data_IF_034799055324
#
_entry.id   IF_034799055324
#
_cell.length_a   1.000
_cell.length_b   1.000
_cell.length_c   1.000
_cell.angle_alpha   90.00
_cell.angle_beta   90.00
_cell.angle_gamma   90.00
#
_symmetry.space_group_name_H-M   'P 1'
#
loop_
_entity.id
_entity.type
_entity.pdbx_description
1 polymer ?
#
# COMPACT_ATOMS: atom_id res chain seq x y z
N UNK A 1 24.96 -28.64 -35.32
CA UNK A 1 24.28 -27.66 -34.51
C UNK A 1 25.17 -27.52 -33.65
N UNK A 2 25.62 -25.86 -32.87
CA UNK A 2 26.41 -25.93 -31.87
C UNK A 2 25.76 -25.20 -30.89
N UNK A 3 25.44 -26.26 -29.53
CA UNK A 3 25.24 -26.37 -28.58
C UNK A 3 25.78 -24.69 -28.42
N UNK A 4 25.11 -23.73 -28.03
CA UNK A 4 25.09 -22.66 -27.15
C UNK A 4 25.38 -22.73 -25.84
N UNK A 5 26.74 -22.99 -25.10
CA UNK A 5 26.72 -23.52 -23.90
C UNK A 5 26.38 -22.03 -23.58
N UNK A 6 25.46 -21.69 -22.53
CA UNK A 6 25.07 -20.62 -21.94
C UNK A 6 25.91 -20.20 -20.79
N UNK A 7 26.58 -19.26 -20.96
CA UNK A 7 28.02 -19.40 -19.71
C UNK A 7 27.02 -19.22 -18.70
N UNK A 8 27.12 -19.69 -17.19
CA UNK A 8 26.29 -19.56 -16.03
C UNK A 8 27.48 -18.33 -15.67
N UNK A 9 27.10 -17.49 -15.55
CA UNK A 9 27.37 -16.51 -14.93
C UNK A 9 27.44 -16.52 -13.39
N UNK A 10 28.21 -16.69 -12.34
CA UNK A 10 28.30 -17.34 -11.07
C UNK A 10 28.20 -15.62 -10.56
N UNK A 11 27.22 -14.81 -9.98
CA UNK A 11 26.97 -13.89 -9.05
C UNK A 11 27.22 -14.08 -7.41
N UNK A 12 28.37 -14.81 -7.33
CA UNK A 12 28.47 -15.11 -5.82
C UNK A 12 28.93 -13.90 -4.38
N UNK A 13 28.42 -12.52 -5.26
CA UNK A 13 29.26 -11.79 -4.45
C UNK A 13 27.74 -10.44 -4.71
N UNK A 14 27.19 -11.31 -5.41
CA UNK A 14 25.84 -9.92 -5.63
C UNK A 14 24.88 -10.07 -4.45
N UNK A 15 24.58 -8.96 -3.70
CA UNK A 15 24.00 -8.74 -2.61
C UNK A 15 22.75 -7.85 -2.93
N UNK A 16 22.81 -7.41 -4.44
CA UNK A 16 21.50 -6.47 -4.57
C UNK A 16 21.28 -6.48 -5.90
N UNK A 17 19.94 -6.63 -6.52
CA UNK A 17 19.73 -6.52 -8.12
C UNK A 17 18.25 -6.21 -8.34
N UNK A 18 18.51 -5.45 -8.95
CA UNK A 18 17.11 -4.81 -9.21
C UNK A 18 17.00 -4.80 -11.16
N UNK A 19 16.07 -4.94 -11.52
CA UNK A 19 15.32 -5.10 -12.73
C UNK A 19 14.68 -4.56 -13.30
N UNK A 20 14.82 -3.55 -13.89
CA UNK A 20 13.85 -2.74 -14.39
C UNK A 20 13.45 -3.07 -16.10
N UNK A 21 12.17 -2.86 -16.21
CA UNK A 21 11.83 -3.16 -17.62
C UNK A 21 12.43 -4.51 -18.40
N UNK A 22 12.59 -5.63 -18.01
CA UNK A 22 13.38 -6.48 -18.43
C UNK A 22 12.77 -7.77 -18.36
N UNK A 23 12.90 -8.77 -19.54
CA UNK A 23 11.80 -9.58 -19.44
C UNK A 23 12.50 -11.04 -18.85
N UNK A 24 12.09 -10.93 -17.37
CA UNK A 24 12.12 -12.00 -16.47
C UNK A 24 11.46 -13.27 -17.00
N UNK A 25 12.07 -14.50 -17.16
CA UNK A 25 10.42 -15.43 -17.14
C UNK A 25 10.84 -16.46 -15.92
N UNK A 26 10.39 -17.33 -15.75
CA UNK A 26 10.44 -18.13 -14.42
C UNK A 26 11.61 -18.71 -14.40
N UNK A 27 12.40 -19.43 -15.54
CA UNK A 27 13.48 -20.12 -15.39
C UNK A 27 14.39 -19.35 -14.80
N UNK A 28 14.39 -17.72 -15.76
CA UNK A 28 15.83 -16.99 -15.10
C UNK A 28 15.59 -16.45 -13.77
N UNK A 29 14.36 -16.20 -13.56
CA UNK A 29 13.98 -16.09 -11.63
C UNK A 29 14.90 -17.06 -11.17
N UNK A 30 14.37 -18.58 -11.14
CA UNK A 30 15.42 -19.70 -10.46
C UNK A 30 16.49 -19.29 -10.52
N UNK A 31 17.04 -18.96 -11.82
CA UNK A 31 18.23 -19.45 -12.14
C UNK A 31 19.21 -18.02 -11.45
N UNK A 32 18.23 -17.21 -11.20
CA UNK A 32 19.00 -15.79 -10.62
C UNK A 32 19.51 -16.00 -9.12
N UNK A 33 17.92 -16.75 -8.34
CA UNK A 33 18.43 -16.94 -6.81
C UNK A 33 19.49 -18.20 -6.93
N UNK A 34 19.61 -19.56 -7.68
CA UNK A 34 20.41 -20.04 -7.49
C UNK A 34 21.99 -19.87 -7.17
N UNK A 35 21.91 -19.12 -8.73
CA UNK A 35 23.33 -18.21 -9.14
C UNK A 35 23.99 -16.97 -7.81
N UNK A 36 23.08 -16.57 -7.40
CA UNK A 36 23.18 -15.51 -6.41
C UNK A 36 22.88 -15.80 -4.59
N UNK A 37 23.98 -16.69 -4.37
CA UNK A 37 23.23 -17.38 -2.99
C UNK A 37 23.84 -16.00 -1.88
N UNK A 38 24.32 -15.19 -2.16
CA UNK A 38 24.63 -13.45 -0.98
C UNK A 38 23.38 -12.98 -1.48
N UNK A 39 22.37 -13.19 -2.15
CA UNK A 39 21.34 -12.13 -2.35
C UNK A 39 20.42 -11.64 -1.36
N UNK A 40 20.88 -10.19 -1.38
CA UNK A 40 20.17 -9.89 0.23
C UNK A 40 19.06 -9.26 -0.56
N UNK A 41 18.46 -8.61 -1.22
CA UNK A 41 17.58 -7.97 -2.08
C UNK A 41 17.28 -8.15 -3.40
N UNK A 42 16.10 -8.54 -4.09
CA UNK A 42 15.41 -8.78 -5.17
C UNK A 42 14.35 -7.79 -5.60
N UNK A 43 14.77 -7.29 -6.51
CA UNK A 43 13.73 -6.17 -7.21
C UNK A 43 13.37 -6.60 -8.54
N UNK A 44 12.01 -6.77 -9.25
CA UNK A 44 11.76 -6.96 -10.66
C UNK A 44 10.48 -5.66 -10.66
N UNK A 45 10.93 -5.03 -11.71
CA UNK A 45 9.74 -4.03 -12.15
C UNK A 45 9.63 -4.15 -13.79
N UNK A 46 8.07 -4.17 -14.37
CA UNK A 46 8.00 -4.48 -15.39
C UNK A 46 8.93 -5.55 -16.08
N UNK A 47 8.25 -6.65 -15.87
CA UNK A 47 8.56 -7.92 -16.47
C UNK A 47 7.03 -8.59 -17.03
N UNK A 48 7.24 -9.16 -18.65
CA UNK A 48 6.10 -9.72 -19.18
C UNK A 48 5.97 -10.88 -18.81
N UNK A 49 6.73 -11.88 -18.93
CA UNK A 49 7.61 -13.22 -18.81
C UNK A 49 7.19 -13.94 -17.35
N UNK A 50 6.91 -12.92 -16.19
CA UNK A 50 7.01 -13.90 -14.97
C UNK A 50 5.51 -13.88 -14.57
N UNK A 51 5.22 -15.07 -14.75
CA UNK A 51 3.78 -15.72 -14.16
C UNK A 51 3.77 -16.82 -12.97
N UNK A 52 5.47 -17.17 -11.92
CA UNK A 52 4.93 -18.07 -10.78
C UNK A 52 6.16 -17.50 -10.30
N UNK A 53 6.17 -17.12 -9.22
CA UNK A 53 7.21 -16.91 -8.63
C UNK A 53 7.56 -17.91 -7.25
N UNK A 54 8.35 -18.57 -6.68
CA UNK A 54 8.35 -19.19 -5.73
C UNK A 54 9.78 -19.33 -5.62
N UNK A 55 10.18 -18.73 -4.32
CA UNK A 55 11.49 -18.02 -3.46
C UNK A 55 10.83 -19.11 -2.04
N UNK A 56 11.88 -19.83 -1.85
CA UNK A 56 11.76 -20.47 -0.63
C UNK A 56 13.31 -21.31 -0.36
N UNK A 57 13.43 -21.50 1.14
CA UNK A 57 14.78 -22.69 1.99
C UNK A 57 15.29 -21.77 2.81
N UNK A 58 16.14 -22.62 4.35
CA UNK A 58 16.63 -22.14 5.12
C UNK A 58 18.15 -21.34 4.91
N UNK A 59 18.79 -21.32 3.34
CA UNK A 59 19.98 -21.57 2.74
C UNK A 59 19.65 -20.11 2.41
N UNK A 60 19.01 -19.52 1.50
CA UNK A 60 18.74 -18.08 1.15
C UNK A 60 19.01 -17.01 2.21
N UNK A 61 19.78 -16.31 1.45
CA UNK A 61 20.36 -14.80 1.76
C UNK A 61 18.96 -13.52 1.78
N UNK A 62 18.18 -13.82 1.01
CA UNK A 62 17.19 -12.93 0.50
C UNK A 62 16.11 -12.16 2.03
N UNK A 63 16.47 -10.95 2.20
CA UNK A 63 15.56 -10.38 3.36
C UNK A 63 15.22 -9.48 2.75
N UNK A 64 14.65 -9.04 1.64
CA UNK A 64 14.07 -8.05 0.68
C UNK A 64 13.40 -8.34 -0.69
N UNK A 65 12.42 -8.67 -0.68
CA UNK A 65 11.72 -9.00 -2.27
C UNK A 65 10.28 -7.95 -2.98
N UNK A 66 10.77 -7.35 -3.78
CA UNK A 66 9.84 -6.77 -4.55
C UNK A 66 9.31 -6.70 -6.02
N UNK A 67 8.27 -7.07 -6.20
CA UNK A 67 7.63 -7.59 -7.45
C UNK A 67 6.51 -6.62 -7.80
N UNK A 68 6.97 -5.73 -9.05
CA UNK A 68 6.04 -4.54 -9.25
C UNK A 68 6.04 -4.42 -10.60
N UNK A 69 4.99 -3.80 -11.09
CA UNK A 69 4.42 -4.02 -12.75
C UNK A 69 4.39 -5.53 -13.53
N UNK A 70 4.33 -6.55 -13.30
CA UNK A 70 4.73 -7.32 -13.70
C UNK A 70 3.24 -8.11 -13.96
N UNK A 71 2.71 -7.90 -14.77
CA UNK A 71 0.79 -8.22 -15.36
C UNK A 71 0.50 -9.37 -15.48
N UNK A 72 1.70 -10.05 -15.83
CA UNK A 72 1.45 -11.87 -15.85
C UNK A 72 1.73 -12.55 -15.02
N UNK A 73 2.23 -12.11 -13.96
CA UNK A 73 2.11 -13.25 -12.35
C UNK A 73 0.90 -13.40 -11.69
N UNK A 74 0.62 -14.50 -11.72
CA UNK A 74 -0.59 -15.26 -11.30
C UNK A 74 -0.34 -15.88 -10.02
N UNK A 75 0.58 -16.32 -9.53
CA UNK A 75 0.93 -16.69 -7.93
C UNK A 75 1.93 -16.53 -7.23
N UNK A 76 2.10 -16.30 -6.53
CA UNK A 76 3.07 -15.98 -5.67
C UNK A 76 3.16 -16.99 -4.20
N UNK A 77 4.74 -18.02 -4.24
CA UNK A 77 4.63 -19.01 -3.12
C UNK A 77 6.09 -18.06 -2.73
N UNK A 78 5.92 -17.69 -0.93
CA UNK A 78 6.99 -17.43 -0.14
C UNK A 78 6.87 -18.70 1.00
N UNK A 79 8.30 -19.31 1.40
CA UNK A 79 8.25 -19.96 2.21
C UNK A 79 9.88 -19.88 3.15
N UNK A 80 10.01 -20.65 4.19
CA UNK A 80 10.90 -20.99 4.74
C UNK A 80 12.21 -20.15 4.79
N UNK A 81 12.26 -18.80 4.74
CA UNK A 81 13.21 -17.50 4.66
C UNK A 81 13.18 -16.46 5.65
N UNK A 82 14.03 -15.84 5.86
CA UNK A 82 14.22 -14.47 6.94
C UNK A 82 13.55 -13.19 6.00
N UNK A 83 12.71 -13.14 4.94
CA UNK A 83 11.82 -12.01 4.52
C UNK A 83 11.47 -10.79 5.30
N UNK A 84 11.62 -9.87 5.19
CA UNK A 84 11.43 -8.75 6.29
C UNK A 84 10.78 -7.48 5.75
N UNK A 85 10.71 -7.08 4.23
CA UNK A 85 9.55 -6.27 3.94
C UNK A 85 9.52 -7.07 2.53
N UNK A 86 7.95 -7.72 2.06
CA UNK A 86 7.53 -7.90 1.04
C UNK A 86 7.31 -7.09 0.31
N UNK A 87 7.33 -6.69 -0.95
CA UNK A 87 5.96 -5.59 -1.94
C UNK A 87 6.10 -6.51 -3.33
N UNK A 88 4.66 -6.53 -3.11
CA UNK A 88 3.78 -6.85 -4.49
C UNK A 88 3.02 -6.03 -4.80
N UNK A 89 3.01 -5.06 -6.36
CA UNK A 89 2.39 -4.21 -7.33
C UNK A 89 1.93 -4.99 -8.15
N UNK A 90 0.76 -5.89 -8.62
CA UNK A 90 0.47 -6.30 -9.77
C UNK A 90 -1.22 -6.69 -10.01
N UNK A 91 -1.71 -7.42 -10.42
CA UNK A 91 -2.87 -8.33 -10.76
C UNK A 91 -3.18 -8.74 -9.53
N UNK A 92 -4.69 -9.04 -9.13
CA UNK A 92 -4.99 -10.10 -8.14
C UNK A 92 -4.37 -11.22 -8.36
N UNK A 93 -3.38 -11.93 -7.35
CA UNK A 93 -2.73 -13.43 -7.67
C UNK A 93 -3.09 -14.25 -6.40
N UNK A 94 -3.01 -15.42 -6.49
CA UNK A 94 -2.90 -16.14 -5.87
C UNK A 94 -1.19 -16.33 -4.50
N UNK A 95 -1.60 -15.57 -3.57
CA UNK A 95 -0.69 -15.61 -2.41
C UNK A 95 -0.33 -16.57 -1.52
N UNK A 96 0.54 -17.35 -1.75
CA UNK A 96 0.71 -17.65 -0.62
C UNK A 96 2.01 -17.58 0.30
N UNK A 97 1.99 -17.68 1.44
CA UNK A 97 2.77 -17.04 2.74
C UNK A 97 3.50 -18.56 3.68
N UNK A 98 4.36 -18.97 3.68
CA UNK A 98 4.81 -20.17 4.70
C UNK A 98 5.94 -20.17 5.17
N UNK A 99 5.91 -19.56 6.64
CA UNK A 99 7.33 -19.62 7.84
C UNK A 99 7.87 -18.93 7.72
N UNK A 100 7.58 -17.75 7.46
CA UNK A 100 8.54 -15.97 7.28
C UNK A 100 8.45 -15.98 8.54
N UNK A 101 9.21 -15.60 9.63
CA UNK A 101 9.14 -15.52 11.05
C UNK A 101 9.72 -13.96 10.86
N UNK A 102 10.12 -13.63 10.16
CA UNK A 102 10.63 -12.32 9.95
C UNK A 102 10.03 -11.06 9.21
N UNK A 103 8.56 -11.83 8.67
CA UNK A 103 7.89 -10.91 7.77
C UNK A 103 7.26 -9.45 8.69
N UNK A 104 7.42 -8.45 8.85
CA UNK A 104 6.66 -7.28 9.55
C UNK A 104 6.09 -6.30 8.64
N UNK A 105 6.79 -5.97 7.51
CA UNK A 105 6.26 -5.23 6.14
C UNK A 105 5.88 -5.62 5.09
N UNK A 106 4.60 -5.47 4.94
CA UNK A 106 3.64 -6.48 3.62
C UNK A 106 3.06 -4.89 3.29
N UNK A 107 3.57 -4.87 1.99
CA UNK A 107 3.12 -4.00 0.83
C UNK A 107 2.19 -4.48 -0.09
N UNK A 108 0.95 -5.00 -0.31
CA UNK A 108 -0.26 -5.11 -1.55
C UNK A 108 -0.72 -4.17 -2.38
N UNK A 109 -0.32 -4.18 -3.45
CA UNK A 109 -0.93 -3.58 -4.89
C UNK A 109 -1.42 -4.10 -5.78
N UNK A 110 -3.06 -3.72 -6.37
CA UNK A 110 -3.84 -4.87 -7.00
C UNK A 110 -4.15 -4.08 -7.86
N UNK A 111 -3.97 -4.56 -9.30
CA UNK A 111 -4.60 -4.03 -10.24
C UNK A 111 -6.17 -3.61 -10.05
N UNK A 112 -6.74 -3.21 -11.21
CA UNK A 112 -7.99 -2.75 -11.67
C UNK A 112 -8.86 -3.69 -10.93
N UNK A 113 -8.84 -4.97 -10.83
CA UNK A 113 -9.71 -5.79 -10.30
C UNK A 113 -10.18 -5.66 -8.85
N UNK A 114 -9.71 -5.44 -8.03
CA UNK A 114 -10.21 -4.64 -6.68
C UNK A 114 -9.28 -6.01 -5.80
N UNK A 115 -9.58 -5.90 -4.88
CA UNK A 115 -8.96 -7.18 -3.58
C UNK A 115 -9.82 -8.17 -3.84
N UNK A 116 -9.19 -9.09 -4.25
CA UNK A 116 -10.41 -10.66 -4.05
C UNK A 116 -10.47 -11.16 -2.70
N UNK A 117 -11.78 -11.24 -1.82
CA UNK A 117 -12.29 -11.26 -1.29
C UNK A 117 -11.22 -12.44 0.13
N UNK A 118 -10.59 -13.33 -1.03
CA UNK A 118 -9.70 -14.49 -0.36
C UNK A 118 -8.44 -14.15 0.18
N UNK A 119 -7.80 -12.83 -0.51
CA UNK A 119 -6.43 -12.43 -0.28
C UNK A 119 -6.42 -12.41 1.20
N UNK A 120 -6.92 -11.48 1.68
CA UNK A 120 -7.07 -11.78 3.72
C UNK A 120 -7.24 -12.32 4.15
N UNK A 121 -7.68 -14.13 3.47
CA UNK A 121 -8.28 -15.24 4.40
C UNK A 121 -6.97 -16.39 4.38
N UNK A 122 -6.34 -16.06 3.23
CA UNK A 122 -5.24 -16.90 3.19
C UNK A 122 -3.92 -16.07 3.75
N UNK A 123 -3.83 -14.48 3.91
CA UNK A 123 -2.87 -13.74 4.77
C UNK A 123 -2.89 -13.73 6.31
N UNK A 124 -4.37 -13.88 6.60
CA UNK A 124 -4.84 -14.44 8.23
C UNK A 124 -3.84 -14.57 8.80
N UNK A 125 -2.81 -15.92 8.85
CA UNK A 125 -1.98 -16.42 9.57
C UNK A 125 -0.85 -16.04 10.07
N UNK A 126 -0.59 -15.02 9.16
CA UNK A 126 0.53 -13.75 8.85
C UNK A 126 0.35 -12.72 9.89
N UNK A 127 -1.11 -12.50 10.17
CA UNK A 127 -1.37 -10.66 10.64
C UNK A 127 -0.85 -10.62 11.84
N UNK A 128 -0.31 -12.11 12.42
CA UNK A 128 0.37 -12.12 13.96
C UNK A 128 1.58 -10.90 14.20
N UNK A 129 2.25 -11.57 13.26
CA UNK A 129 3.47 -10.92 12.94
C UNK A 129 3.89 -9.47 12.42
N UNK A 130 2.92 -9.15 11.31
CA UNK A 130 3.12 -7.54 10.62
C UNK A 130 2.68 -6.65 11.27
N UNK A 131 3.95 -5.42 11.42
CA UNK A 131 3.33 -4.06 11.94
C UNK A 131 3.40 -3.48 11.26
N UNK A 132 3.83 -3.49 10.01
CA UNK A 132 3.37 -2.57 8.66
C UNK A 132 2.58 -2.66 7.35
N UNK A 133 1.56 -2.52 7.25
CA UNK A 133 0.83 -2.91 6.22
C UNK A 133 0.43 -1.41 5.26
N UNK A 134 0.56 -2.14 4.10
CA UNK A 134 0.12 -1.25 2.74
C UNK A 134 -0.42 -2.00 1.52
N UNK A 135 -2.20 -1.39 1.26
CA UNK A 135 -2.51 -1.39 0.37
C UNK A 135 -2.68 -0.39 -1.08
N UNK A 136 -2.80 -0.78 -1.90
CA UNK A 136 -3.34 -0.05 -3.34
C UNK A 136 -4.37 -0.28 -3.53
N UNK A 137 -5.21 0.40 -3.43
CA UNK A 137 -7.04 -0.07 -4.02
C UNK A 137 -7.47 1.17 -5.02
N UNK A 138 -7.17 0.77 -6.68
CA UNK A 138 -7.57 1.02 -7.64
C UNK A 138 -8.97 2.13 -7.67
N UNK A 139 -9.81 1.27 -7.28
CA UNK A 139 -11.22 1.75 -7.28
C UNK A 139 -12.18 1.05 -5.79
N UNK A 140 -12.35 1.47 -5.00
CA UNK A 140 -13.15 1.04 -4.05
C UNK A 140 -14.88 0.67 -4.57
N UNK A 141 -15.07 0.07 -5.44
CA UNK A 141 -16.33 -0.54 -5.30
C UNK A 141 -16.55 -1.01 -4.32
N UNK A 142 -17.75 -0.44 -3.70
CA UNK A 142 -18.68 -0.69 -2.87
C UNK A 142 -18.73 -1.84 -2.23
N UNK A 143 -18.25 -1.72 -1.02
CA UNK A 143 -18.65 -2.58 0.12
C UNK A 143 -18.25 -4.14 0.45
N UNK A 144 -17.89 -5.10 -0.58
CA UNK A 144 -18.15 -6.43 -0.52
C UNK A 144 -16.36 -6.73 -0.13
N UNK A 145 -15.50 -6.15 0.32
CA UNK A 145 -13.99 -5.95 0.43
C UNK A 145 -13.78 -5.84 2.01
N UNK A 146 -14.05 -4.92 2.50
CA UNK A 146 -13.57 -3.94 3.96
C UNK A 146 -14.47 -5.28 4.75
N UNK A 147 -15.53 -5.65 4.81
CA UNK A 147 -16.62 -6.58 5.85
C UNK A 147 -15.87 -7.83 5.97
N UNK A 148 -14.90 -8.06 5.47
CA UNK A 148 -14.32 -9.71 5.67
C UNK A 148 -12.93 -9.74 6.04
N UNK A 149 -12.58 -8.54 6.73
CA UNK A 149 -10.66 -8.46 6.95
C UNK A 149 -10.91 -8.62 8.29
N UNK A 150 -9.96 -9.46 8.50
CA UNK A 150 -9.69 -10.10 10.07
C UNK A 150 -9.20 -9.42 10.98
N UNK A 151 -8.95 -9.79 12.47
CA UNK A 151 -8.36 -8.98 13.37
C UNK A 151 -6.84 -7.98 13.09
N UNK A 152 -5.96 -7.74 12.88
CA UNK A 152 -5.03 -7.15 12.65
C UNK A 152 -4.03 -6.91 14.00
N UNK A 153 -3.92 -7.71 15.22
CA UNK A 153 -3.70 -7.07 16.28
C UNK A 153 -2.20 -6.13 16.29
N UNK A 154 -1.46 -7.01 15.34
CA UNK A 154 -0.08 -6.31 15.65
C UNK A 154 0.43 -5.02 14.63
N UNK A 155 -0.34 -4.79 13.60
CA UNK A 155 -0.09 -4.12 12.87
C UNK A 155 -0.45 -2.26 13.56
N UNK A 156 0.99 -2.08 13.66
CA UNK A 156 1.13 -0.56 14.43
C UNK A 156 0.87 1.16 12.84
N UNK A 157 0.98 0.62 11.77
CA UNK A 157 1.55 1.16 10.59
C UNK A 157 0.21 0.82 9.50
N UNK A 158 -0.63 1.14 9.17
CA UNK A 158 -1.81 1.14 7.93
C UNK A 158 -1.48 2.39 7.06
N UNK A 159 -1.44 2.14 5.58
CA UNK A 159 -0.80 2.76 4.85
C UNK A 159 -2.15 2.34 3.72
N UNK A 160 -3.02 3.21 2.97
CA UNK A 160 -3.96 2.78 2.13
C UNK A 160 -3.55 4.27 1.03
N UNK A 161 -3.22 3.48 -0.41
CA UNK A 161 -3.32 4.03 -1.64
C UNK A 161 -5.07 4.13 -2.27
N UNK A 162 -6.02 5.40 -2.57
CA UNK A 162 -6.84 4.69 -2.89
C UNK A 162 -7.04 5.81 -4.59
N UNK A 163 -7.39 5.34 -5.22
CA UNK A 163 -8.21 6.14 -6.81
C UNK A 163 -9.82 6.64 -6.09
N UNK A 164 -9.89 7.52 -6.01
CA UNK A 164 -10.92 8.43 -6.20
C UNK A 164 -11.24 9.06 -7.61
N UNK A 165 -12.12 9.10 -8.06
CA UNK A 165 -12.93 9.91 -9.30
C UNK A 165 -14.20 10.65 -8.62
N UNK A 166 -14.88 10.25 -7.70
CA UNK A 166 -15.95 11.26 -7.11
C UNK A 166 -16.07 11.49 -5.78
N UNK A 167 -17.00 11.76 -5.31
CA UNK A 167 -16.85 12.49 -3.67
C UNK A 167 -18.00 11.97 -3.22
N UNK A 168 -17.32 10.29 -2.79
CA UNK A 168 -18.15 9.12 -2.32
C UNK A 168 -16.95 8.75 -1.16
N UNK A 169 -18.13 8.99 -0.19
CA UNK A 169 -17.82 8.64 1.38
C UNK A 169 -16.22 7.60 1.48
N UNK A 170 -15.44 8.11 2.37
CA UNK A 170 -14.40 7.08 2.34
C UNK A 170 -14.29 6.67 4.19
N UNK A 171 -16.16 6.54 4.76
CA UNK A 171 -15.59 6.05 6.14
C UNK A 171 -15.35 4.31 5.70
N UNK A 172 -15.66 3.52 4.70
CA UNK A 172 -15.96 2.18 4.67
C UNK A 172 -14.18 2.12 4.83
N UNK A 173 -13.61 2.75 4.09
CA UNK A 173 -12.21 2.75 4.35
C UNK A 173 -11.30 3.01 5.29
N UNK A 174 -11.68 3.84 5.98
CA UNK A 174 -11.67 4.51 7.69
C UNK A 174 -12.04 3.08 8.61
N UNK A 175 -12.92 2.27 7.90
CA UNK A 175 -13.06 0.92 8.76
C UNK A 175 -12.32 -0.07 8.89
N UNK A 176 -11.36 -0.30 7.91
CA UNK A 176 -10.04 -0.87 8.06
C UNK A 176 -8.94 -0.60 9.05
N UNK A 177 -9.16 0.72 9.84
CA UNK A 177 -8.56 0.93 11.18
C UNK A 177 -8.67 0.53 12.53
N UNK A 178 -10.64 -0.05 12.33
CA UNK A 178 -10.69 -0.35 13.14
C UNK A 178 -10.31 -2.44 13.57
N UNK A 179 -10.15 -2.92 12.60
CA UNK A 179 -9.17 -4.08 12.16
C UNK A 179 -7.91 -4.01 12.90
N UNK A 180 -7.41 -2.44 13.00
CA UNK A 180 -5.94 -2.95 13.73
C UNK A 180 -6.13 -2.24 15.55
N UNK A 181 -6.00 -2.66 15.86
CA UNK A 181 -6.34 -2.27 17.36
C UNK A 181 -5.34 -1.63 18.14
N UNK A 182 -3.53 -1.78 17.67
CA UNK A 182 -2.64 -1.32 17.88
C UNK A 182 -2.13 -0.51 16.95
N UNK A 183 -2.90 0.22 16.40
CA UNK A 183 -2.27 1.32 15.19
C UNK A 183 -1.86 2.41 15.79
N UNK A 184 -0.69 2.86 15.49
CA UNK A 184 -0.32 3.98 15.66
C UNK A 184 0.04 4.85 14.68
N UNK A 185 0.06 4.28 13.51
CA UNK A 185 -0.06 5.68 12.96
C UNK A 185 -1.17 5.24 11.01
N UNK A 186 -1.68 6.29 10.88
CA UNK A 186 -2.88 5.66 9.36
C UNK A 186 -2.39 7.10 8.48
N UNK A 187 -2.17 6.29 7.53
CA UNK A 187 -1.47 7.17 6.48
C UNK A 187 -2.55 6.75 5.07
N UNK A 188 -3.46 7.52 4.78
CA UNK A 188 -4.14 7.39 3.58
C UNK A 188 -3.66 8.49 2.46
N UNK A 189 -3.11 8.18 1.11
CA UNK A 189 -2.99 8.44 -0.51
C UNK A 189 -4.28 8.75 -1.23
N UNK A 190 -4.91 9.49 -1.34
CA UNK A 190 -6.09 9.81 -2.23
C UNK A 190 -5.19 9.96 -3.64
N UNK A 191 -5.42 9.52 -4.22
CA UNK A 191 -4.82 9.43 -6.05
C UNK A 191 -6.09 10.48 -6.82
N UNK A 192 -6.48 11.32 -7.35
CA UNK A 192 -7.00 12.02 -8.05
C UNK A 192 -6.59 12.70 -9.52
N UNK A 193 -6.90 13.13 -10.32
CA UNK A 193 -6.65 13.58 -11.61
C UNK A 193 -7.64 15.15 -11.61
N UNK A 194 -8.88 14.71 -11.51
CA UNK A 194 -9.73 16.00 -11.46
C UNK A 194 -10.99 15.64 -10.51
N UNK A 195 -10.92 16.17 -9.33
CA UNK A 195 -11.27 15.86 -8.24
C UNK A 195 -13.00 16.81 -8.25
N UNK A 196 -14.44 16.06 -8.12
CA UNK A 196 -15.38 16.77 -7.80
C UNK A 196 -15.55 16.92 -6.77
N UNK A 197 -16.38 18.36 -6.33
CA UNK A 197 -16.43 18.67 -4.89
C UNK A 197 -18.18 18.31 -5.28
N UNK A 198 -18.50 17.78 -4.56
CA UNK A 198 -20.52 17.50 -4.42
C UNK A 198 -20.71 18.56 -3.00
N UNK A 199 -21.51 19.08 -3.06
CA UNK A 199 -22.42 19.81 -1.73
C UNK A 199 -23.12 18.91 -1.30
N UNK A 200 -22.85 17.92 -0.04
CA UNK A 200 -23.75 17.20 0.62
C UNK A 200 -23.14 17.67 1.93
N UNK A 201 -24.23 16.76 2.83
CA UNK A 201 -23.43 17.21 4.59
C UNK A 201 -22.26 15.89 4.66
N UNK A 202 -21.55 16.24 5.57
CA UNK A 202 -21.01 15.47 6.30
C UNK A 202 -21.30 14.44 6.88
N UNK A 203 -21.06 13.06 6.50
CA UNK A 203 -21.37 11.53 7.42
C UNK A 203 -20.33 12.10 8.80
N UNK A 204 -21.15 11.26 9.60
CA UNK A 204 -20.65 10.29 10.76
C UNK A 204 -20.44 9.09 10.67
N UNK A 205 -19.19 8.54 10.85
CA UNK A 205 -18.99 7.20 11.03
C UNK A 205 -19.16 6.51 12.21
N UNK A 206 -19.16 5.07 12.23
CA UNK A 206 -19.69 4.42 13.50
C UNK A 206 -18.51 4.89 14.65
N UNK A 207 -18.98 4.72 15.76
CA UNK A 207 -17.90 5.37 17.42
C UNK A 207 -16.74 3.88 16.69
N UNK A 208 -16.07 4.09 16.70
CA UNK A 208 -14.42 3.16 17.13
C UNK A 208 -13.78 3.44 17.87
N UNK A 209 -13.32 3.51 18.54
CA UNK A 209 -12.05 3.87 19.51
C UNK A 209 -10.90 3.34 19.15
N UNK A 210 -9.85 4.61 19.04
CA UNK A 210 -8.61 3.93 18.60
C UNK A 210 -7.39 4.32 19.63
N UNK A 211 -7.11 3.50 20.78
CA UNK A 211 -6.66 4.11 22.34
C UNK A 211 -5.21 4.65 21.25
N UNK A 212 -4.61 3.95 20.25
CA UNK A 212 -2.93 3.83 19.96
C UNK A 212 -2.78 4.91 18.82
N UNK A 213 -3.45 5.04 18.10
CA UNK A 213 -3.61 6.19 17.13
C UNK A 213 -2.96 7.52 17.32
N UNK A 214 -1.20 8.06 17.12
CA UNK A 214 -1.14 9.09 17.18
C UNK A 214 -0.72 10.35 16.10
N UNK A 215 -1.12 9.45 14.63
CA UNK A 215 -0.61 10.14 13.80
C UNK A 215 -1.77 9.66 12.87
N UNK A 216 -2.20 11.05 12.09
CA UNK A 216 -3.46 10.67 11.08
C UNK A 216 -2.57 11.80 9.98
N UNK A 217 -2.06 10.74 8.52
CA UNK A 217 -1.67 11.65 7.58
C UNK A 217 -2.71 11.63 6.42
N UNK A 218 -2.82 12.55 5.54
CA UNK A 218 -3.81 12.33 4.62
C UNK A 218 -3.33 13.13 3.49
N UNK A 219 -2.52 12.63 2.06
CA UNK A 219 -1.83 13.13 0.58
C UNK A 219 -3.15 12.91 0.17
N UNK A 220 -3.10 14.17 -1.02
CA UNK A 220 -4.49 14.67 -1.37
C UNK A 220 -5.34 14.80 -1.51
N UNK A 221 -5.35 15.59 -0.05
CA UNK A 221 -6.42 16.35 -0.12
C UNK A 221 -7.05 17.48 -0.35
N UNK A 222 -8.14 17.28 -1.14
CA UNK A 222 -8.67 18.59 -1.93
C UNK A 222 -9.86 19.07 -1.21
N UNK A 223 -10.54 18.76 -0.44
CA UNK A 223 -11.69 19.68 0.60
C UNK A 223 -12.27 19.15 0.13
N UNK A 224 -12.62 17.80 -0.40
CA UNK A 224 -13.81 17.27 -0.76
C UNK A 224 -15.16 17.10 0.68
N UNK A 225 -16.33 16.48 0.70
CA UNK A 225 -17.13 15.90 1.42
C UNK A 225 -16.43 14.54 2.11
N UNK A 226 -15.75 13.62 1.43
CA UNK A 226 -15.49 12.43 1.66
C UNK A 226 -14.15 13.11 2.32
N UNK A 227 -13.13 13.54 2.02
CA UNK A 227 -11.68 13.74 2.74
C UNK A 227 -12.31 14.68 3.91
N UNK A 228 -12.81 14.97 4.13
CA UNK A 228 -13.55 15.98 5.32
C UNK A 228 -14.16 14.46 6.61
N UNK A 229 -14.97 13.98 5.98
CA UNK A 229 -15.87 13.02 6.92
C UNK A 229 -14.28 11.93 7.22
N UNK A 230 -13.15 11.57 6.33
CA UNK A 230 -12.29 11.02 6.83
C UNK A 230 -11.39 11.46 7.86
N UNK A 231 -11.24 12.79 7.86
CA UNK A 231 -10.90 13.88 8.96
C UNK A 231 -12.01 13.52 10.51
N UNK A 232 -12.86 13.83 10.07
CA UNK A 232 -13.54 14.36 11.57
C UNK A 232 -13.70 12.79 12.00
N UNK A 233 -13.71 11.28 11.60
CA UNK A 233 -13.89 10.06 11.70
C UNK A 233 -12.78 9.86 12.96
N UNK A 234 -11.38 10.47 12.37
CA UNK A 234 -10.28 10.17 13.09
C UNK A 234 -9.78 11.23 14.36
N UNK A 235 -10.76 12.30 14.14
CA UNK A 235 -10.62 13.13 15.74
C UNK A 235 -11.76 12.53 16.37
N UNK A 236 -12.74 12.04 15.98
CA UNK A 236 -13.53 11.89 17.06
C UNK A 236 -13.68 10.49 17.82
N UNK A 237 -12.27 9.66 17.11
CA UNK A 237 -12.34 8.27 17.63
C UNK A 237 -11.51 8.45 17.89
N UNK A 238 -9.85 9.04 17.48
CA UNK A 238 -8.23 8.54 17.78
C UNK A 238 -8.37 8.83 19.33
N UNK A 239 -8.32 8.38 20.25
CA UNK A 239 -8.15 9.02 21.54
C UNK A 239 -7.28 9.72 22.16
N UNK A 240 -5.64 9.20 21.34
CA UNK A 240 -4.35 9.97 21.49
C UNK A 240 -3.65 10.56 20.69
N UNK A 241 -4.51 11.23 19.69
CA UNK A 241 -3.76 11.70 18.81
C UNK A 241 -3.58 12.80 18.50
N UNK A 242 -1.84 13.24 18.27
CA UNK A 242 -0.83 13.79 18.51
C UNK A 242 -0.68 14.91 17.13
N UNK A 243 -0.63 14.00 16.08
CA UNK A 243 -0.67 15.13 14.46
C UNK A 243 -1.36 14.67 13.72
N UNK A 244 -2.21 15.67 12.80
CA UNK A 244 -2.87 15.56 12.17
C UNK A 244 -2.03 15.73 10.65
N UNK A 245 -1.21 15.13 9.82
CA UNK A 245 -0.71 15.99 8.59
C UNK A 245 -1.62 16.11 7.75
N UNK A 246 -1.56 16.79 6.95
CA UNK A 246 -2.34 16.86 5.45
C UNK A 246 -1.23 17.83 4.56
N UNK A 247 -0.98 16.98 3.46
CA UNK A 247 -0.57 17.24 1.93
C UNK A 247 -1.67 17.17 0.90
N UNK A 248 -1.87 18.98 0.62
CA UNK A 248 -2.83 18.97 -0.80
C UNK A 248 -2.33 18.80 -1.96
N UNK A 249 -1.46 18.18 -1.76
CA UNK A 249 -0.47 18.07 -3.65
C UNK A 249 -1.66 16.99 -4.07
N UNK A 250 -1.75 16.79 -5.29
CA UNK A 250 -2.36 15.65 -6.23
C UNK A 250 -1.10 14.48 -6.13
N UNK A 251 -1.74 13.45 -5.70
CA UNK A 251 -1.15 12.55 -5.43
C UNK A 251 -0.81 11.51 -6.87
N UNK A 252 -1.64 11.93 -8.19
CA UNK A 252 -1.32 11.49 -9.71
C UNK A 252 -0.19 11.40 -9.92
N UNK A 253 0.48 10.46 -10.85
CA UNK A 253 1.80 10.11 -11.33
C UNK A 253 2.52 11.55 -12.39
N UNK A 254 3.40 11.80 -12.31
CA UNK A 254 3.71 12.87 -12.81
C UNK A 254 4.44 11.92 -14.23
N UNK A 255 4.04 12.78 -15.14
CA UNK A 255 3.37 12.29 -16.37
C UNK A 255 2.90 12.78 -17.90
N UNK A 256 2.10 13.71 -17.82
CA UNK A 256 1.71 14.31 -18.65
C UNK A 256 1.78 16.09 -18.49
N UNK A 257 2.09 16.58 -19.29
CA UNK A 257 2.55 18.04 -19.45
C UNK A 257 0.89 18.78 -18.76
N UNK A 258 -0.02 18.15 -19.12
CA UNK A 258 -1.57 18.78 -18.94
C UNK A 258 -1.59 18.78 -17.21
N UNK A 259 -0.76 17.68 -16.78
CA UNK A 259 -1.33 17.19 -14.97
C UNK A 259 -0.24 18.03 -14.49
N UNK A 260 0.81 18.70 -14.64
CA UNK A 260 1.50 19.84 -14.01
C UNK A 260 0.86 21.04 -13.62
N UNK A 261 0.20 21.66 -14.91
CA UNK A 261 -0.61 22.83 -14.49
C UNK A 261 -1.91 22.89 -13.66
N UNK A 262 -2.87 22.20 -13.88
CA UNK A 262 -3.65 21.68 -13.01
C UNK A 262 -3.22 21.53 -11.54
N UNK A 263 -2.32 21.06 -11.04
CA UNK A 263 -1.66 20.57 -10.03
C UNK A 263 -1.24 21.52 -9.27
N UNK A 264 -0.85 22.62 -9.84
CA UNK A 264 -0.46 23.97 -9.14
C UNK A 264 -1.62 24.72 -8.50
N UNK A 265 -2.00 25.04 -10.01
CA UNK A 265 -3.55 25.67 -9.33
C UNK A 265 -4.51 24.67 -8.02
N UNK A 266 -4.53 23.84 -8.44
CA UNK A 266 -5.17 23.20 -7.53
C UNK A 266 -5.03 22.83 -5.85
N UNK A 267 -3.53 22.92 -5.94
CA UNK A 267 -2.91 22.71 -4.86
C UNK A 267 -3.52 23.96 -3.78
N UNK A 268 -3.25 25.44 -4.27
CA UNK A 268 -3.59 26.29 -3.18
C UNK A 268 -5.24 26.10 -2.84
N UNK A 269 -6.27 26.21 -4.22
CA UNK A 269 -7.37 25.89 -3.35
C UNK A 269 -7.64 24.79 -2.39
N UNK A 270 -7.06 23.77 -2.76
CA UNK A 270 -7.00 22.67 -1.71
C UNK A 270 -6.56 22.62 -0.37
N UNK A 271 -5.06 23.67 -0.19
CA UNK A 271 -4.81 24.31 1.21
C UNK A 271 -5.57 25.27 1.65
N UNK A 272 -6.19 25.94 1.38
CA UNK A 272 -7.00 27.12 1.35
C UNK A 272 -8.26 26.12 2.11
N UNK A 273 -8.85 25.18 1.82
CA UNK A 273 -9.97 24.42 2.10
C UNK A 273 -9.64 23.51 3.46
N UNK A 274 -8.43 23.53 3.31
CA UNK A 274 -7.91 22.35 4.46
C UNK A 274 -7.92 23.31 5.42
N UNK A 275 -7.12 24.58 5.53
CA UNK A 275 -7.30 25.32 6.49
C UNK A 275 -8.82 26.05 6.81
N UNK A 276 -9.31 26.23 6.05
CA UNK A 276 -10.47 26.35 6.82
C UNK A 276 -11.36 25.26 7.08
N UNK A 277 -11.44 24.26 6.67
CA UNK A 277 -12.21 23.04 7.29
C UNK A 277 -11.30 22.88 8.56
N UNK A 278 -10.06 22.58 8.88
CA UNK A 278 -9.59 21.79 9.83
C UNK A 278 -9.28 22.24 10.92
N UNK A 279 -9.12 23.79 10.83
CA UNK A 279 -8.13 24.96 12.02
C UNK A 279 -9.30 24.63 13.22
N UNK A 280 -10.57 24.90 12.40
CA UNK A 280 -11.62 25.20 13.72
C UNK A 280 -11.66 23.57 14.30
N UNK A 281 -11.56 22.47 13.79
CA UNK A 281 -11.86 21.18 14.14
C UNK A 281 -10.87 20.46 14.98
N UNK A 282 -9.75 20.69 14.71
CA UNK A 282 -8.68 20.44 15.37
C UNK A 282 -8.59 20.60 16.57
N UNK A 283 -8.98 19.13 17.60
CA UNK A 283 -8.87 19.34 18.91
C UNK A 283 -7.66 19.85 19.54
N UNK A 284 -7.89 20.63 20.55
CA UNK A 284 -6.29 21.43 21.93
C UNK A 284 -5.46 20.45 21.86
N UNK A 285 -4.25 20.41 21.37
CA UNK A 285 -3.26 19.97 22.06
C UNK A 285 -2.75 18.77 20.48
N UNK A 286 -3.47 19.16 19.78
CA UNK A 286 -3.02 18.36 18.64
C UNK A 286 -2.63 19.13 17.36
N UNK A 287 -1.26 18.79 16.92
CA UNK A 287 -0.80 19.34 16.22
C UNK A 287 -1.19 19.27 14.52
N UNK A 288 -1.70 20.48 14.04
CA UNK A 288 -2.18 20.61 12.30
C UNK A 288 -1.00 20.82 11.71
N UNK A 289 -0.76 20.07 10.64
CA UNK A 289 0.46 20.09 9.75
C UNK A 289 0.02 20.58 8.59
N UNK A 290 -0.34 21.61 7.47
CA UNK A 290 -0.62 21.30 6.58
C UNK A 290 0.77 22.14 5.54
N UNK A 291 1.04 21.33 4.46
CA UNK A 291 2.30 21.24 3.69
C UNK A 291 1.74 22.20 2.22
#
# INVERSE_FOLDING_TARGET
>A
MPSSAVAVVELISLKKLVLKSVNVSNAIFEELLVNSPQLEMLCIDHSAYLTHVEVGGEALNLKHLEITNCCEVESIYLYEFNLVPFTYNGQAIDLHLTNLPMLKELDIGQGLAGLKANVFGKISSYFSYIQALSFKIRQPKKSLILASIPELPNVKNLRLTIGTHEDDSLLEVASLANSCPSLEAFLIKLIWISPIKRRRDVRRGVTCPHEHLKLLEIQGYYGRGSDLELVVYFIDNAMVLKEILIDPRCQARKGTSTSMRFSNMNKNAAQCSAKRQLQSMTPQGVKLVIL
#
